data_IF_597975866628
#
_entry.id   IF_597975866628
#
_cell.length_a   1.000
_cell.length_b   1.000
_cell.length_c   1.000
_cell.angle_alpha   90.00
_cell.angle_beta   90.00
_cell.angle_gamma   90.00
#
_symmetry.space_group_name_H-M   'P 1'
#
loop_
_entity.id
_entity.type
_entity.pdbx_description
1 polymer ?
#
# COMPACT_ATOMS: atom_id res chain seq x y z
N UNK A 1 7.84 14.01 4.09
CA UNK A 1 6.71 13.62 2.78
C UNK A 1 6.91 12.36 2.39
N UNK A 2 5.89 11.47 2.23
CA UNK A 2 6.17 9.86 2.16
C UNK A 2 6.46 9.55 0.03
N UNK A 3 7.23 8.54 0.57
CA UNK A 3 8.25 8.67 -0.88
C UNK A 3 7.41 7.15 -1.54
N UNK A 4 7.73 7.15 -2.99
CA UNK A 4 6.97 5.69 -3.24
C UNK A 4 7.67 4.66 -2.98
N UNK A 5 6.86 3.66 -2.38
CA UNK A 5 7.28 2.33 -1.55
C UNK A 5 7.01 2.54 0.05
N UNK A 6 7.19 3.84 0.17
CA UNK A 6 6.67 3.50 1.63
C UNK A 6 5.11 3.67 1.97
N UNK A 7 5.18 2.53 3.44
CA UNK A 7 4.16 1.89 3.93
C UNK A 7 3.13 2.88 5.16
N UNK A 8 2.49 3.33 4.99
CA UNK A 8 1.71 3.93 6.06
C UNK A 8 0.56 3.29 6.73
N UNK A 9 0.48 4.13 7.79
CA UNK A 9 -1.15 3.04 8.23
C UNK A 9 -2.13 4.54 8.54
N UNK A 10 -2.96 4.13 8.50
CA UNK A 10 -4.23 4.58 8.46
C UNK A 10 -4.97 5.12 9.97
N UNK A 11 -5.21 6.36 9.83
CA UNK A 11 -5.46 6.80 11.51
C UNK A 11 -7.04 6.23 11.70
N UNK A 12 -7.03 5.94 12.93
CA UNK A 12 -8.20 5.62 13.70
C UNK A 12 -9.52 6.33 13.75
N UNK A 13 -9.50 7.68 13.11
CA UNK A 13 -10.47 8.66 13.44
C UNK A 13 -11.07 8.83 12.42
N UNK A 14 -10.24 7.61 11.10
CA UNK A 14 -11.41 8.08 9.51
C UNK A 14 -12.08 6.68 9.38
N UNK A 15 -12.02 5.55 10.70
CA UNK A 15 -12.74 4.56 10.40
C UNK A 15 -12.30 3.38 9.67
N UNK A 16 -11.04 3.41 9.21
CA UNK A 16 -10.43 2.32 8.39
C UNK A 16 -10.06 0.99 9.14
N UNK A 17 -10.27 0.92 10.25
CA UNK A 17 -9.61 -0.08 11.14
C UNK A 17 -10.96 -0.19 12.30
N UNK A 18 -10.99 -1.58 12.64
CA UNK A 18 -11.84 -2.03 13.23
C UNK A 18 -11.22 -2.60 14.77
N UNK A 19 -11.80 -2.46 15.65
CA UNK A 19 -10.92 -3.09 16.46
C UNK A 19 -9.20 -2.59 16.87
N UNK A 20 -8.69 -3.57 17.36
CA UNK A 20 -7.50 -3.42 17.53
C UNK A 20 -6.39 -3.09 15.85
N UNK A 21 -6.83 -3.93 15.25
CA UNK A 21 -6.81 -3.77 13.63
C UNK A 21 -6.00 -2.68 12.95
N UNK A 22 -5.08 -1.60 12.86
CA UNK A 22 -4.60 -1.02 11.85
C UNK A 22 -4.54 -0.80 10.62
N UNK A 23 -5.20 -0.32 9.87
CA UNK A 23 -4.76 -0.58 8.28
C UNK A 23 -3.20 -0.11 7.94
N UNK A 24 -2.97 -0.64 6.80
CA UNK A 24 -1.93 -0.47 6.03
C UNK A 24 -1.86 0.39 4.42
N UNK A 25 -1.00 0.67 4.03
CA UNK A 25 -1.38 1.15 2.62
C UNK A 25 0.13 1.57 2.12
N UNK A 26 0.71 1.32 0.73
CA UNK A 26 1.58 1.56 0.26
C UNK A 26 1.36 2.58 -0.68
N UNK A 27 2.37 3.68 -0.76
CA UNK A 27 2.30 4.53 -1.55
C UNK A 27 2.64 4.41 -3.06
N UNK A 28 2.13 4.59 -3.92
CA UNK A 28 2.38 4.47 -5.20
C UNK A 28 2.64 5.49 -6.01
N UNK A 29 2.95 6.42 -5.76
CA UNK A 29 2.79 7.95 -6.02
C UNK A 29 4.43 7.98 -6.37
N UNK A 30 4.92 8.45 -7.10
CA UNK A 30 6.53 9.21 -7.34
C UNK A 30 6.54 10.37 -6.75
N UNK A 31 7.43 10.25 -5.36
CA UNK A 31 7.64 11.74 -5.11
C UNK A 31 8.08 12.66 -6.27
N UNK A 32 8.65 12.79 -7.36
CA UNK A 32 8.37 13.45 -8.49
C UNK A 32 7.73 13.90 -9.08
N UNK A 33 6.76 13.11 -8.91
CA UNK A 33 5.11 13.65 -8.99
C UNK A 33 4.54 14.61 -8.56
N UNK A 34 4.76 16.19 -8.85
CA UNK A 34 3.42 17.10 -8.56
C UNK A 34 2.14 16.86 -8.34
N UNK A 35 2.01 15.97 -7.44
CA UNK A 35 0.14 15.92 -7.40
C UNK A 35 -0.01 17.44 -6.96
N UNK A 36 -1.80 16.30 -6.35
CA UNK A 36 -2.45 17.91 -6.03
C UNK A 36 -2.09 18.14 -5.25
N UNK A 37 -2.00 19.24 -4.41
CA UNK A 37 -2.03 19.23 -2.79
C UNK A 37 -3.02 18.47 -1.91
N UNK A 38 -1.88 17.59 -0.82
CA UNK A 38 -2.32 16.71 -0.05
C UNK A 38 -2.95 15.76 0.19
N UNK A 39 -2.45 15.35 -1.35
CA UNK A 39 -3.27 14.08 -1.88
C UNK A 39 -1.97 13.38 -2.31
N UNK A 40 -2.31 11.43 -2.36
CA UNK A 40 -1.02 10.87 -2.26
C UNK A 40 -1.95 9.64 -2.81
N UNK A 41 -1.61 8.60 -3.93
CA UNK A 41 -1.93 7.66 -4.32
C UNK A 41 -1.75 6.27 -4.02
N UNK A 42 -2.32 5.83 -3.23
CA UNK A 42 -1.72 4.00 -2.36
C UNK A 42 -2.67 2.96 -3.09
N UNK A 43 -2.10 1.70 -2.39
CA UNK A 43 -3.17 0.97 -2.31
C UNK A 43 -3.22 -0.06 -1.06
N UNK A 44 -4.40 -0.62 -0.73
CA UNK A 44 -4.43 -1.30 0.34
C UNK A 44 -3.53 -2.53 0.60
N UNK A 45 -3.35 -2.86 2.17
CA UNK A 45 -2.64 -3.81 2.24
C UNK A 45 -3.61 -4.94 3.16
N UNK A 46 -3.42 -5.85 3.05
CA UNK A 46 -5.36 -6.66 3.36
C UNK A 46 -4.07 -8.03 3.92
N UNK A 47 -4.96 -8.60 4.86
CA UNK A 47 -4.45 -10.27 5.17
C UNK A 47 -4.91 -11.36 4.02
N UNK A 48 -3.96 -11.64 4.01
CA UNK A 48 -3.71 -12.98 3.05
C UNK A 48 -5.13 -13.95 3.22
N UNK A 49 -6.47 -13.64 3.09
CA UNK A 49 -7.61 -14.17 2.42
C UNK A 49 -7.64 -15.15 1.36
N UNK A 50 -7.86 -16.30 1.30
CA UNK A 50 -7.80 -17.26 0.07
C UNK A 50 -8.38 -16.87 -1.01
N UNK A 51 -9.48 -16.12 -0.65
CA UNK A 51 -10.24 -15.42 -1.98
C UNK A 51 -9.66 -14.60 -2.39
N UNK A 52 -8.51 -13.84 -1.45
CA UNK A 52 -7.66 -12.67 -2.52
C UNK A 52 -6.44 -13.48 -2.79
N UNK A 53 -5.79 -14.29 -2.85
CA UNK A 53 -4.96 -15.31 -3.36
C UNK A 53 -4.78 -15.69 -4.61
N UNK A 54 -6.74 -15.67 -5.09
CA UNK A 54 -6.63 -16.01 -6.70
C UNK A 54 -6.63 -15.03 -7.63
N UNK A 55 -7.20 -13.27 -6.73
CA UNK A 55 -6.81 -12.44 -7.86
C UNK A 55 -5.58 -12.06 -8.27
N UNK A 56 -5.73 -12.24 -9.89
CA UNK A 56 -4.26 -11.26 -10.53
C UNK A 56 -4.98 -9.71 -10.03
N UNK A 57 -3.19 -9.20 -9.75
CA UNK A 57 -3.14 -8.09 -9.30
C UNK A 57 -2.78 -7.79 -7.91
N UNK A 58 -2.63 -9.20 -6.85
CA UNK A 58 -2.20 -9.12 -5.63
C UNK A 58 -0.67 -9.22 -5.49
N UNK A 59 0.03 -8.39 -4.53
CA UNK A 59 1.73 -8.46 -4.51
C UNK A 59 1.56 -8.84 -2.90
N UNK A 60 2.59 -9.92 -2.63
CA UNK A 60 2.54 -10.12 -1.35
C UNK A 60 3.50 -9.39 -1.10
N UNK A 61 3.67 -8.92 0.80
CA UNK A 61 4.26 -8.36 0.82
C UNK A 61 4.62 -8.46 2.09
N UNK A 62 5.35 -8.62 3.30
CA UNK A 62 5.63 -8.87 4.96
C UNK A 62 5.63 -7.63 5.92
N UNK A 63 4.70 -7.52 6.66
CA UNK A 63 4.78 -6.33 7.58
C UNK A 63 5.44 -6.51 8.88
N UNK A 64 6.78 -5.94 9.40
CA UNK A 64 6.94 -6.20 10.17
C UNK A 64 8.72 -6.46 10.21
N UNK A 65 9.62 -7.38 10.50
CA UNK A 65 10.87 -7.45 10.62
C UNK A 65 11.12 -9.20 11.46
N UNK A 66 12.04 -10.02 10.67
CA UNK A 66 12.64 -10.88 11.29
C UNK A 66 11.23 -11.83 11.89
N UNK A 67 11.26 -12.36 13.06
CA UNK A 67 9.95 -13.50 13.47
C UNK A 67 8.60 -12.94 13.64
N UNK A 68 8.78 -11.52 13.99
CA UNK A 68 6.97 -10.77 14.18
C UNK A 68 6.86 -10.23 12.62
N UNK A 69 7.46 -10.43 11.20
CA UNK A 69 6.96 -10.44 10.27
C UNK A 69 5.63 -11.28 9.85
N UNK A 70 4.88 -10.60 9.72
CA UNK A 70 3.41 -11.20 9.33
C UNK A 70 2.69 -10.57 7.66
N UNK A 71 2.83 -12.10 7.14
CA UNK A 71 2.76 -12.32 5.57
C UNK A 71 1.26 -11.41 5.27
N UNK A 72 1.19 -10.51 4.05
CA UNK A 72 0.38 -9.85 3.90
C UNK A 72 0.15 -9.48 2.41
N UNK A 73 -0.72 -9.00 1.74
CA UNK A 73 -1.45 -8.72 0.69
C UNK A 73 -1.38 -7.27 -0.09
N UNK A 74 -0.81 -6.71 -1.22
CA UNK A 74 -1.09 -5.40 -1.58
C UNK A 74 -2.28 -5.49 -3.19
N UNK A 75 -3.11 -5.20 -2.67
CA UNK A 75 -4.04 -5.49 -3.42
C UNK A 75 -4.02 -3.87 -4.74
N UNK A 76 -3.34 -4.12 -5.78
CA UNK A 76 -3.07 -3.34 -6.56
C UNK A 76 -4.18 -2.35 -7.50
N UNK A 77 -5.42 -3.33 -7.66
CA UNK A 77 -6.19 -2.69 -8.33
C UNK A 77 -7.09 -1.94 -7.50
N UNK A 78 -6.97 -1.84 -6.39
CA UNK A 78 -8.03 -0.87 -5.36
C UNK A 78 -7.28 0.33 -5.07
N UNK A 79 -6.03 0.75 -5.71
CA UNK A 79 -5.64 1.89 -5.49
C UNK A 79 -6.47 2.95 -5.49
N UNK A 80 -6.52 4.23 -4.77
CA UNK A 80 -6.77 5.06 -5.05
C UNK A 80 -6.47 6.25 -4.34
N UNK A 81 -6.70 7.96 -4.83
CA UNK A 81 -6.10 8.56 -3.99
C UNK A 81 -6.66 8.95 -2.62
N UNK A 82 -6.09 9.65 -1.50
CA UNK A 82 -6.48 9.68 -0.43
C UNK A 82 -5.76 10.74 -0.03
N UNK A 83 -6.52 11.87 0.83
CA UNK A 83 -5.62 12.87 1.68
C UNK A 83 -4.68 12.25 2.61
N UNK A 84 -3.30 13.16 2.24
CA UNK A 84 -2.44 13.03 3.82
C UNK A 84 -2.65 12.99 4.74
N UNK A 85 -3.75 13.92 5.53
CA UNK A 85 -4.00 13.58 6.57
C UNK A 85 -4.94 12.80 7.39
N UNK A 86 -5.18 11.32 6.80
CA UNK A 86 -5.63 10.29 6.85
C UNK A 86 -4.71 9.11 7.26
N UNK A 87 -3.39 9.52 7.07
CA UNK A 87 -2.33 9.14 7.76
C UNK A 87 -2.25 9.32 8.84
N UNK A 88 -1.11 8.55 9.44
CA UNK A 88 -0.52 8.62 10.48
C UNK A 88 1.35 9.26 9.91
N UNK A 89 1.60 10.25 10.29
CA UNK A 89 2.80 11.16 9.91
C UNK A 89 4.04 9.98 9.89
N UNK A 90 3.93 9.16 10.72
CA UNK A 90 4.99 7.93 10.41
C UNK A 90 5.30 6.90 9.76
N UNK A 91 6.30 6.95 8.83
CA UNK A 91 6.54 5.69 7.88
C UNK A 91 6.33 4.41 8.59
N UNK A 92 5.41 3.42 8.17
CA UNK A 92 5.75 2.34 9.25
C UNK A 92 6.62 1.39 8.76
N UNK A 93 7.08 1.38 7.70
CA UNK A 93 7.92 0.52 6.57
C UNK A 93 8.19 0.96 5.22
N UNK A 94 8.94 0.38 4.80
CA UNK A 94 9.23 0.35 3.14
C UNK A 94 9.31 -0.94 2.46
N UNK A 95 8.42 -0.95 1.33
CA UNK A 95 8.87 -2.18 0.67
C UNK A 95 10.32 -2.54 -0.32
N UNK A 96 10.52 -3.65 -0.17
CA UNK A 96 12.19 -3.49 -1.30
C UNK A 96 11.68 -3.45 -2.63
N UNK A 97 12.75 -3.41 -3.64
CA UNK A 97 13.08 -3.46 -5.11
C UNK A 97 12.19 -4.03 -5.64
N UNK A 98 12.01 -5.44 -5.30
CA UNK A 98 11.37 -6.51 -5.95
C UNK A 98 10.03 -6.72 -5.69
N UNK A 99 9.74 -6.20 -4.42
CA UNK A 99 7.84 -5.95 -4.28
C UNK A 99 7.78 -4.73 -5.04
N UNK A 100 8.50 -3.50 -5.18
CA UNK A 100 8.08 -3.00 -5.98
C UNK A 100 8.06 -2.82 -7.61
N UNK A 101 9.20 -3.91 -7.99
CA UNK A 101 9.11 -4.78 -9.44
C UNK A 101 7.67 -5.05 -9.24
N UNK A 102 7.56 -5.76 -8.79
CA UNK A 102 6.10 -6.37 -8.74
C UNK A 102 5.01 -6.03 -8.98
N UNK A 103 4.50 -4.54 -8.23
CA UNK A 103 3.57 -3.74 -8.37
C UNK A 103 3.38 -3.05 -9.85
N UNK A 104 4.54 -2.56 -10.51
CA UNK A 104 4.68 -2.14 -11.50
C UNK A 104 4.32 -3.20 -12.39
N UNK A 105 4.67 -4.14 -12.45
CA UNK A 105 4.23 -5.03 -13.67
C UNK A 105 2.66 -5.25 -13.44
N UNK A 106 2.15 -4.96 -12.06
CA UNK A 106 0.58 -5.07 -12.29
C UNK A 106 0.17 -3.61 -12.75
N UNK A 107 0.66 -2.92 -12.41
CA UNK A 107 0.33 -1.42 -13.06
C UNK A 107 0.39 -1.37 -14.71
N UNK A 108 1.75 -1.78 -15.13
CA UNK A 108 1.39 -1.90 -16.22
C UNK A 108 0.40 -2.85 -16.97
N UNK A 109 0.40 -4.31 -16.47
CA UNK A 109 -1.48 -4.78 -16.67
C UNK A 109 -2.67 -3.77 -16.69
N UNK A 110 -2.98 -3.44 -15.72
CA UNK A 110 -3.89 -2.82 -15.00
C UNK A 110 -4.58 -1.93 -15.78
N UNK A 111 -3.48 -0.70 -16.08
CA UNK A 111 -3.53 0.33 -17.00
C UNK A 111 -3.23 0.23 -18.34
N UNK A 112 -2.94 -1.00 -18.83
CA UNK A 112 -2.57 -1.39 -20.28
C UNK A 112 -1.05 -0.44 -20.81
N UNK A 113 -0.53 -0.28 -19.75
CA UNK A 113 0.85 0.41 -20.32
C UNK A 113 1.84 -0.28 -20.57
N UNK A 114 2.62 -0.18 -21.70
CA UNK A 114 4.10 -0.97 -22.35
C UNK A 114 5.31 -0.95 -21.47
#
# INVERSE_FOLDING_TARGET
>A
MADRGDVLTARRTFGFGRGDSLEHFIVLQSASFPGISDTVVVAPIRKPLPALAAWVGNVPIALGSGATAKPMVIVVPLLAAATTDRFEPEVAGRADPRTMAAIDRVLRALLALR
#
